data_IF_814898044819
#
_entry.id   IF_814898044819
#
_cell.length_a   1.000
_cell.length_b   1.000
_cell.length_c   1.000
_cell.angle_alpha   90.00
_cell.angle_beta   90.00
_cell.angle_gamma   90.00
#
_symmetry.space_group_name_H-M   'P 1'
#
loop_
_entity.id
_entity.type
_entity.pdbx_description
1 polymer ?
#
# COMPACT_ATOMS: atom_id res chain seq x y z
N UNK A 1 7.90 -5.84 -2.76
CA UNK A 1 6.68 -5.50 -3.05
C UNK A 1 7.51 -4.66 -4.19
N UNK A 2 8.48 -3.90 -4.30
CA UNK A 2 9.08 -3.47 -5.73
C UNK A 2 9.10 -4.26 -6.88
N UNK A 3 9.93 -5.67 -6.45
CA UNK A 3 10.32 -7.04 -7.47
C UNK A 3 8.75 -7.36 -8.04
N UNK A 4 7.85 -7.62 -7.31
CA UNK A 4 6.50 -8.12 -7.87
C UNK A 4 5.70 -6.74 -8.65
N UNK A 5 5.85 -5.56 -8.68
CA UNK A 5 5.37 -4.56 -8.69
C UNK A 5 6.08 -4.59 -10.69
N UNK A 6 7.25 -4.25 -10.59
CA UNK A 6 8.10 -4.92 -11.66
C UNK A 6 7.89 -5.62 -12.68
N UNK A 7 7.14 -7.01 -12.12
CA UNK A 7 6.89 -8.03 -12.76
C UNK A 7 5.59 -7.95 -13.37
N UNK A 8 4.67 -6.60 -13.01
CA UNK A 8 3.34 -6.74 -13.26
C UNK A 8 2.48 -7.93 -12.80
N UNK A 9 2.98 -7.93 -11.37
CA UNK A 9 1.74 -9.12 -10.34
C UNK A 9 1.55 -8.62 -9.75
N UNK A 10 0.14 -8.64 -9.11
CA UNK A 10 -0.24 -8.03 -8.27
C UNK A 10 -0.95 -9.37 -6.47
N UNK A 11 0.07 -8.68 -5.96
CA UNK A 11 -0.35 -9.85 -4.12
C UNK A 11 -2.14 -9.83 -4.04
N UNK A 12 -2.74 -8.53 -4.14
CA UNK A 12 -4.20 -9.28 -3.88
C UNK A 12 -4.88 -9.20 -2.39
N UNK A 13 -3.72 -9.94 -1.30
CA UNK A 13 -4.15 -9.91 -0.21
C UNK A 13 -2.99 -9.40 0.61
N UNK A 14 -1.79 -8.21 0.27
CA UNK A 14 -1.16 -7.77 1.33
C UNK A 14 -1.52 -7.47 2.86
N UNK A 15 -0.21 -8.11 3.46
CA UNK A 15 -0.91 -6.94 5.21
C UNK A 15 0.05 -7.78 5.86
N UNK A 16 0.21 -7.41 7.38
CA UNK A 16 1.38 -7.84 8.09
C UNK A 16 1.34 -9.30 8.22
N UNK A 17 0.33 -10.18 8.37
CA UNK A 17 0.50 -11.77 8.66
C UNK A 17 0.97 -12.11 7.69
N UNK A 18 1.06 -11.72 6.43
CA UNK A 18 1.85 -12.42 5.63
C UNK A 18 3.55 -12.09 5.24
N UNK A 19 3.95 -11.26 5.94
CA UNK A 19 5.27 -10.97 6.33
C UNK A 19 5.85 -12.19 7.56
N UNK A 20 6.41 -12.89 6.46
CA UNK A 20 7.07 -14.22 7.58
C UNK A 20 8.45 -13.60 7.93
N UNK A 21 9.06 -13.87 9.64
CA UNK A 21 10.90 -13.77 9.68
C UNK A 21 11.17 -15.54 10.02
N UNK A 22 12.21 -16.13 9.59
CA UNK A 22 12.35 -17.33 10.11
C UNK A 22 13.22 -17.71 11.33
N UNK A 23 13.51 -18.54 12.19
CA UNK A 23 14.65 -18.88 12.55
C UNK A 23 15.67 -19.24 12.25
N UNK A 24 16.86 -18.91 11.91
CA UNK A 24 18.33 -19.41 11.52
C UNK A 24 18.44 -20.79 12.34
N UNK A 25 18.78 -21.53 11.48
CA UNK A 25 18.94 -23.07 12.24
C UNK A 25 20.15 -23.42 12.72
N UNK A 26 21.41 -22.74 12.67
CA UNK A 26 22.25 -23.33 13.29
C UNK A 26 22.11 -22.29 15.08
N UNK A 27 21.86 -21.21 14.73
CA UNK A 27 22.09 -20.24 15.70
C UNK A 27 20.69 -19.66 16.92
N UNK A 28 19.44 -20.47 16.18
CA UNK A 28 18.20 -20.17 17.26
C UNK A 28 17.83 -19.21 16.74
N UNK A 29 18.80 -18.02 16.59
CA UNK A 29 18.02 -16.33 16.52
C UNK A 29 16.76 -16.24 15.54
N UNK A 30 16.03 -15.26 15.60
CA UNK A 30 15.07 -14.53 14.88
C UNK A 30 15.26 -14.05 13.55
N UNK A 31 15.85 -14.11 12.66
CA UNK A 31 16.10 -13.19 11.24
C UNK A 31 15.13 -12.27 10.71
N UNK A 32 15.09 -10.71 11.51
CA UNK A 32 14.41 -9.93 11.83
C UNK A 32 14.90 -8.79 9.65
N UNK A 33 16.21 -9.48 9.46
CA UNK A 33 16.72 -8.62 8.42
C UNK A 33 16.13 -9.27 6.66
N UNK A 34 15.40 -9.87 6.83
CA UNK A 34 15.29 -10.70 5.44
C UNK A 34 14.06 -11.74 5.58
N UNK A 35 12.62 -10.58 5.85
CA UNK A 35 11.54 -11.54 5.44
C UNK A 35 11.45 -11.58 4.66
N UNK A 36 10.00 -12.63 4.34
CA UNK A 36 9.67 -13.72 3.28
C UNK A 36 7.57 -13.16 3.39
N UNK A 37 7.66 -13.03 1.73
CA UNK A 37 6.28 -12.80 1.39
C UNK A 37 5.53 -13.88 1.23
N UNK A 38 4.28 -13.80 2.33
CA UNK A 38 3.74 -15.07 1.77
C UNK A 38 2.56 -15.15 0.88
N UNK A 39 1.50 -15.83 1.04
CA UNK A 39 0.03 -15.54 0.57
C UNK A 39 -0.35 -15.49 -0.93
N UNK A 40 0.26 -15.74 -1.62
CA UNK A 40 0.78 -15.77 -3.29
C UNK A 40 -0.50 -16.74 -3.91
N UNK A 41 -0.93 -17.33 -2.92
CA UNK A 41 -2.17 -17.90 -3.58
C UNK A 41 -3.71 -17.12 -4.42
N UNK A 42 -3.66 -15.80 -4.02
CA UNK A 42 -4.61 -14.78 -4.56
C UNK A 42 -3.90 -13.69 -5.59
N UNK A 43 -2.57 -13.66 -5.77
CA UNK A 43 -1.39 -13.11 -6.88
C UNK A 43 -1.76 -13.65 -8.02
N UNK A 44 -2.02 -12.49 -8.95
CA UNK A 44 -2.18 -12.67 -10.64
C UNK A 44 -1.26 -11.83 -11.17
N UNK A 45 -1.30 -11.85 -12.51
CA UNK A 45 -0.44 -10.90 -13.32
C UNK A 45 -2.07 -9.63 -13.41
N UNK A 46 -1.63 -8.22 -13.10
CA UNK A 46 -1.95 -7.37 -13.48
C UNK A 46 -2.22 -7.07 -15.20
N UNK A 47 -3.43 -7.69 -15.67
CA UNK A 47 -4.30 -7.52 -17.16
C UNK A 47 -4.95 -6.83 -17.19
N UNK A 48 -5.00 -5.10 -16.26
CA UNK A 48 -5.39 -3.56 -16.87
C UNK A 48 -5.98 -3.58 -18.27
N UNK A 49 -5.70 -4.12 -18.89
CA UNK A 49 -6.09 -4.33 -20.64
C UNK A 49 -7.87 -4.47 -21.36
N UNK A 50 -8.21 -5.24 -20.05
CA UNK A 50 -9.55 -5.72 -20.21
C UNK A 50 -10.71 -4.83 -19.35
N UNK A 51 -11.47 -4.27 -20.51
CA UNK A 51 -12.29 -3.27 -20.16
C UNK A 51 -13.45 -3.29 -18.69
N UNK A 52 -13.06 -2.25 -17.76
CA UNK A 52 -13.45 -2.05 -16.84
C UNK A 52 -15.87 -2.74 -16.87
N UNK A 53 -16.20 -2.78 -17.64
CA UNK A 53 -17.50 -2.70 -17.68
C UNK A 53 -17.59 -4.36 -17.83
N UNK A 54 -16.41 -5.27 -17.29
CA UNK A 54 -16.88 -7.01 -17.56
C UNK A 54 -16.69 -7.70 -16.31
N UNK A 55 -16.61 -7.38 -15.42
CA UNK A 55 -16.94 -7.62 -13.68
C UNK A 55 -17.75 -7.23 -13.18
N UNK A 56 -18.60 -8.14 -13.32
CA UNK A 56 -19.89 -8.65 -11.99
C UNK A 56 -19.43 -9.55 -11.86
N UNK A 57 -19.26 -9.18 -10.43
CA UNK A 57 -18.06 -10.61 -9.32
C UNK A 57 -17.27 -10.99 -9.64
N UNK A 58 -15.89 -10.91 -8.97
CA UNK A 58 -15.19 -11.99 -8.31
C UNK A 58 -14.49 -11.61 -7.51
N UNK A 59 -14.23 -10.87 -6.43
CA UNK A 59 -13.24 -11.10 -5.90
C UNK A 59 -12.85 -12.87 -4.99
N UNK A 60 -12.08 -13.20 -5.74
CA UNK A 60 -12.14 -14.70 -6.16
C UNK A 60 -10.98 -14.68 -5.06
N UNK A 61 -11.39 -14.47 -3.54
CA UNK A 61 -11.13 -14.65 -2.63
C UNK A 61 -10.73 -14.10 -0.90
N UNK A 62 -11.13 -12.78 -1.36
CA UNK A 62 -11.18 -11.84 -0.44
C UNK A 62 -12.59 -11.25 0.02
N UNK A 63 -13.31 -11.57 0.61
CA UNK A 63 -14.40 -11.09 1.30
C UNK A 63 -14.45 -9.58 2.27
N UNK A 64 -14.42 -8.38 1.52
CA UNK A 64 -14.16 -7.15 1.82
C UNK A 64 -15.39 -6.72 2.89
N UNK A 65 -14.85 -6.37 3.99
CA UNK A 65 -16.01 -6.04 5.25
C UNK A 65 -16.64 -6.87 5.71
N UNK A 66 -15.17 -7.70 6.37
CA UNK A 66 -15.74 -9.20 7.01
C UNK A 66 -14.01 -9.05 8.17
N UNK A 67 -13.46 -8.93 8.20
CA UNK A 67 -12.69 -9.14 9.15
C UNK A 67 -11.41 -7.72 9.50
N UNK A 68 -10.45 -7.81 10.67
CA UNK A 68 -9.33 -6.59 10.62
C UNK A 68 -8.64 -6.34 9.71
N UNK A 69 -8.56 -7.95 8.63
CA UNK A 69 -7.60 -7.15 7.82
C UNK A 69 -8.49 -5.94 6.93
N UNK A 70 -9.22 -5.89 6.75
CA UNK A 70 -10.20 -4.66 5.63
C UNK A 70 -9.61 -3.36 6.06
N UNK A 71 -8.63 -2.99 7.06
CA UNK A 71 -7.68 -1.40 7.23
C UNK A 71 -6.16 -1.71 6.11
N UNK A 72 -6.15 -3.08 5.47
CA UNK A 72 -5.08 -2.94 4.31
C UNK A 72 -5.84 -3.30 2.86
N UNK A 73 -7.29 -3.09 2.97
CA UNK A 73 -7.51 -2.65 1.65
C UNK A 73 -7.85 -1.29 1.68
N UNK A 74 -7.90 -0.55 0.14
CA UNK A 74 -7.66 0.83 -0.58
C UNK A 74 -9.10 0.98 -0.30
N UNK A 75 -9.74 2.59 0.36
CA UNK A 75 -10.85 2.71 0.27
C UNK A 75 -11.94 2.17 -0.91
N UNK A 76 -11.38 3.21 -2.08
CA UNK A 76 -11.90 2.60 -3.59
C UNK A 76 -11.76 1.60 -3.75
N UNK A 77 -11.52 0.38 -3.25
CA UNK A 77 -11.98 -0.87 -3.51
C UNK A 77 -13.06 -1.27 -2.78
N UNK A 78 -13.69 -0.56 -1.70
CA UNK A 78 -15.03 -0.60 -0.98
C UNK A 78 -15.70 0.29 -0.85
N UNK A 79 -15.57 1.12 -1.03
CA UNK A 79 -16.75 1.82 -1.88
C UNK A 79 -17.34 2.31 -2.91
N UNK A 80 -16.51 1.23 -4.02
CA UNK A 80 -16.70 1.03 -5.36
C UNK A 80 -16.69 -0.16 -6.26
N UNK A 81 -17.39 -1.22 -6.20
CA UNK A 81 -16.26 -2.69 -6.80
C UNK A 81 -16.01 -2.38 -7.75
N UNK A 82 -14.60 -2.30 -8.09
CA UNK A 82 -13.65 -2.37 -9.29
C UNK A 82 -12.45 -3.34 -9.32
N UNK A 83 -11.77 -3.54 -10.12
CA UNK A 83 -11.28 -4.42 -10.47
C UNK A 83 -10.26 -4.24 -9.53
N UNK A 84 -8.83 -4.64 -9.26
CA UNK A 84 -8.00 -5.04 -7.91
C UNK A 84 -6.56 -4.18 -8.80
N UNK A 85 -5.62 -3.26 -8.65
CA UNK A 85 -5.11 -2.32 -9.23
C UNK A 85 -3.70 -2.43 -8.25
N UNK A 86 -2.40 -2.16 -8.83
CA UNK A 86 -1.27 -1.75 -7.95
C UNK A 86 -1.18 -1.32 -7.22
N UNK A 87 -1.58 -0.05 -7.46
CA UNK A 87 -1.95 1.05 -6.07
C UNK A 87 -2.81 0.57 -4.40
N UNK A 88 -3.34 -0.73 -5.23
CA UNK A 88 -4.13 -1.30 -3.69
C UNK A 88 -3.29 -2.15 -3.04
N UNK A 89 -2.13 -2.93 -3.67
CA UNK A 89 -0.86 -3.60 -2.99
C UNK A 89 -0.05 -2.21 -2.54
N UNK A 90 0.16 -1.31 -2.89
CA UNK A 90 0.53 -0.09 -2.54
C UNK A 90 0.59 0.13 -1.12
N UNK A 91 -0.85 0.46 -1.50
CA UNK A 91 -1.83 0.96 -0.05
C UNK A 91 -1.45 0.15 1.58
N UNK A 92 -1.91 -1.11 1.05
CA UNK A 92 -1.75 -2.46 1.97
C UNK A 92 -0.26 -1.79 2.44
N UNK A 93 0.79 -1.59 1.94
CA UNK A 93 2.14 -1.54 2.14
C UNK A 93 2.58 -0.34 2.77
N UNK A 94 1.13 0.77 2.73
CA UNK A 94 1.64 2.01 3.52
C UNK A 94 1.03 1.66 4.66
N UNK A 95 0.27 0.49 5.31
CA UNK A 95 -0.72 -0.16 6.30
C UNK A 95 0.38 -0.33 7.43
N UNK A 96 1.06 -1.65 6.48
CA UNK A 96 2.41 -2.53 7.06
C UNK A 96 3.19 -1.68 7.29
N UNK A 97 3.74 -0.19 6.69
CA UNK A 97 4.78 0.64 7.31
C UNK A 97 4.22 1.20 8.36
N UNK A 98 3.24 1.85 8.66
CA UNK A 98 2.35 2.32 9.74
C UNK A 98 2.76 1.39 10.77
N UNK A 99 1.93 -0.17 11.26
CA UNK A 99 2.18 -1.09 12.01
C UNK A 99 3.50 -0.70 12.44
N UNK A 100 4.60 -0.59 11.25
CA UNK A 100 5.93 -1.06 11.98
C UNK A 100 6.54 0.24 12.68
N UNK A 101 5.76 1.66 12.08
CA UNK A 101 6.81 2.28 13.10
C UNK A 101 5.63 2.91 14.06
N UNK A 102 4.03 2.39 14.71
CA UNK A 102 3.74 2.83 15.56
C UNK A 102 4.05 1.27 16.66
N UNK A 103 4.36 0.28 16.11
CA UNK A 103 4.46 -0.88 16.96
C UNK A 103 2.95 -1.37 17.68
N UNK A 104 1.84 -0.87 16.85
CA UNK A 104 0.59 -1.32 17.17
C UNK A 104 0.15 -1.63 15.97
N UNK A 105 -1.13 -2.55 15.96
CA UNK A 105 -1.74 -3.42 14.71
C UNK A 105 -2.93 -2.43 14.27
N UNK A 106 -2.75 -1.52 12.95
CA UNK A 106 -4.03 -0.85 12.31
C UNK A 106 -5.26 -1.14 12.57
N UNK A 107 -5.74 -2.51 12.72
CA UNK A 107 -6.78 -2.64 13.61
C UNK A 107 -7.29 -2.08 15.21
N UNK A 108 -6.37 -2.12 15.80
CA UNK A 108 -6.57 -1.69 17.47
C UNK A 108 -6.20 -0.21 17.29
N UNK A 109 -5.34 0.05 16.50
CA UNK A 109 -4.82 1.48 16.63
C UNK A 109 -6.54 2.52 16.13
N UNK A 110 -6.90 1.88 14.96
CA UNK A 110 -8.68 2.60 14.57
C UNK A 110 -9.45 2.39 15.25
N UNK A 111 -9.17 1.70 16.42
CA UNK A 111 -10.34 1.29 17.45
C UNK A 111 -11.62 0.63 17.20
N UNK A 112 -11.40 -0.36 15.97
CA UNK A 112 -12.11 -0.90 15.17
C UNK A 112 -13.33 -1.60 16.35
N UNK A 113 -14.11 -1.17 16.79
CA UNK A 113 -15.04 -2.28 17.27
C UNK A 113 -15.36 -2.86 16.01
N UNK A 114 -15.70 -4.10 15.82
CA UNK A 114 -15.47 -4.83 15.10
C UNK A 114 -16.60 -5.79 14.97
N UNK A 115 -17.86 -4.97 14.63
CA UNK A 115 -18.88 -5.34 14.73
C UNK A 115 -19.14 -5.53 13.08
N UNK A 116 -19.72 -6.40 12.76
CA UNK A 116 -20.56 -6.20 11.01
C UNK A 116 -21.23 -5.03 10.72
N UNK A 117 -22.04 -4.57 11.70
CA UNK A 117 -22.86 -3.14 11.77
C UNK A 117 -22.05 -1.79 11.89
N UNK A 118 -21.09 -1.66 12.84
CA UNK A 118 -20.10 -0.48 12.87
C UNK A 118 -19.55 0.03 11.49
N UNK A 119 -18.79 -0.80 10.73
CA UNK A 119 -18.53 -1.06 9.52
C UNK A 119 -19.30 -0.41 8.36
N UNK A 120 -20.51 -0.55 7.86
CA UNK A 120 -21.60 -0.58 7.34
C UNK A 120 -22.18 0.91 7.59
N UNK A 121 -22.02 1.53 8.84
CA UNK A 121 -22.71 2.85 9.34
C UNK A 121 -21.69 4.07 9.21
N UNK A 122 -20.13 3.81 9.78
CA UNK A 122 -19.17 5.08 9.43
C UNK A 122 -18.64 4.83 8.05
N UNK A 123 -18.65 4.30 7.14
CA UNK A 123 -17.94 4.08 5.64
C UNK A 123 -17.23 3.86 5.59
N UNK A 124 -16.58 3.04 4.88
CA UNK A 124 -15.11 2.54 4.91
C UNK A 124 -14.28 3.64 4.71
N UNK A 125 -14.59 4.99 4.27
CA UNK A 125 -13.69 6.48 4.15
C UNK A 125 -13.11 6.75 5.32
N UNK A 126 -13.96 6.32 6.75
CA UNK A 126 -13.71 6.57 7.90
C UNK A 126 -12.41 6.03 8.40
N UNK A 127 -12.13 4.60 8.12
CA UNK A 127 -11.23 3.85 8.07
C UNK A 127 -9.73 4.42 7.73
N UNK A 128 -9.71 4.53 6.32
CA UNK A 128 -8.79 5.22 5.91
C UNK A 128 -8.09 6.56 5.93
N UNK A 129 -9.18 7.40 6.51
CA UNK A 129 -8.82 8.90 7.29
C UNK A 129 -8.33 8.95 8.48
N UNK A 130 -8.66 7.80 8.91
CA UNK A 130 -7.65 7.24 10.17
C UNK A 130 -6.39 7.10 10.49
N UNK A 131 -6.01 6.17 9.39
CA UNK A 131 -5.14 5.62 8.89
C UNK A 131 -4.44 6.76 8.43
N UNK A 132 -4.60 7.75 7.71
CA UNK A 132 -3.84 8.73 7.20
C UNK A 132 -3.94 9.72 7.91
N UNK A 133 -4.53 10.12 8.68
CA UNK A 133 -4.65 11.30 9.91
C UNK A 133 -3.34 10.47 10.95
N UNK A 134 -3.27 9.42 11.47
CA UNK A 134 -2.21 8.94 12.09
C UNK A 134 -0.96 8.81 11.72
N UNK A 135 -1.07 8.31 10.42
CA UNK A 135 0.23 8.82 9.88
C UNK A 135 0.89 10.20 9.88
N UNK A 136 -0.22 11.34 9.67
CA UNK A 136 0.47 12.64 9.16
C UNK A 136 0.46 13.23 10.60
N UNK A 137 0.34 12.61 11.69
CA UNK A 137 -0.11 13.48 13.26
C UNK A 137 1.51 12.58 14.26
N UNK A 138 1.43 11.20 13.99
CA UNK A 138 2.29 10.89 15.15
C UNK A 138 3.72 10.22 14.74
N UNK A 139 4.15 9.83 13.17
CA UNK A 139 5.27 9.24 12.51
C UNK A 139 6.43 10.33 12.29
N UNK A 140 5.72 11.81 12.19
CA UNK A 140 7.33 12.08 11.96
C UNK A 140 8.02 12.72 14.04
N UNK A 141 6.96 12.59 14.93
CA UNK A 141 7.88 12.50 16.24
C UNK A 141 8.49 11.79 16.25
N UNK A 142 8.02 10.58 15.78
CA UNK A 142 8.12 9.24 16.59
C UNK A 142 9.71 8.67 15.31
N UNK A 143 9.59 8.34 14.31
CA UNK A 143 10.18 7.85 13.47
C UNK A 143 10.87 8.13 12.33
N UNK A 144 10.40 9.73 12.41
CA UNK A 144 11.23 11.11 11.48
C UNK A 144 10.25 10.95 10.34
N UNK A 145 10.28 12.68 9.60
CA UNK A 145 9.96 12.83 8.58
C UNK A 145 10.43 11.99 7.29
N UNK A 146 11.38 11.20 6.99
CA UNK A 146 11.52 10.60 5.55
C UNK A 146 10.71 9.30 5.75
N UNK A 147 10.33 8.82 6.86
CA UNK A 147 9.69 7.66 6.89
C UNK A 147 8.08 7.53 6.71
N UNK A 148 7.55 9.19 7.72
CA UNK A 148 6.65 9.19 7.65
C UNK A 148 6.03 9.85 6.40
N UNK A 149 6.75 10.62 5.19
CA UNK A 149 6.29 10.93 3.90
C UNK A 149 6.56 9.28 3.46
N UNK A 150 7.19 8.72 3.06
CA UNK A 150 7.35 7.03 2.51
C UNK A 150 5.64 6.37 2.84
N UNK A 151 5.39 6.52 3.94
CA UNK A 151 4.35 6.07 4.48
C UNK A 151 3.00 6.85 3.64
N UNK A 152 3.13 7.96 3.79
CA UNK A 152 2.35 8.66 3.36
C UNK A 152 1.45 8.98 1.77
N UNK A 153 3.13 8.50 1.06
CA UNK A 153 3.36 8.21 0.04
C UNK A 153 2.31 7.04 -0.73
N UNK A 154 2.52 6.02 0.20
CA UNK A 154 2.12 4.87 -0.11
C UNK A 154 0.67 4.57 0.03
N UNK A 155 0.09 5.34 1.07
CA UNK A 155 -1.09 5.53 1.46
C UNK A 155 -2.24 6.14 0.88
N UNK A 156 -1.54 7.25 -0.28
CA UNK A 156 -2.37 7.85 -1.18
C UNK A 156 -2.24 7.03 -2.58
N UNK A 157 -1.21 6.10 -2.56
CA UNK A 157 -1.49 5.20 -3.96
C UNK A 157 -0.44 5.96 -4.92
N UNK A 158 0.58 6.36 -4.39
CA UNK A 158 1.94 6.90 -4.87
C UNK A 158 1.77 8.69 -6.10
N UNK A 159 0.26 8.90 -5.56
CA UNK A 159 0.21 9.76 -7.04
C UNK A 159 -0.18 11.12 -5.95
N UNK A 160 0.52 11.32 -4.91
CA UNK A 160 -0.17 13.06 -4.49
C UNK A 160 0.94 13.57 -5.15
N UNK A 161 1.25 14.95 -4.63
CA UNK A 161 1.60 15.91 -6.00
C UNK A 161 3.11 15.71 -5.19
N UNK A 162 4.14 15.67 -6.12
CA UNK A 162 5.94 15.60 -6.35
C UNK A 162 5.85 16.82 -4.74
N UNK A 163 6.02 16.40 -3.47
CA UNK A 163 6.64 17.08 -2.16
C UNK A 163 7.75 17.97 -3.28
N UNK A 164 8.15 19.04 -3.85
CA UNK A 164 9.28 19.47 -4.72
C UNK A 164 10.04 18.89 -3.95
N UNK A 165 11.25 18.36 -4.34
CA UNK A 165 12.59 18.89 -3.79
C UNK A 165 12.60 19.74 -5.78
N UNK A 166 12.85 20.91 -5.59
CA UNK A 166 12.96 21.90 -6.63
C UNK A 166 14.33 20.79 -7.16
N UNK A 167 14.19 19.90 -8.46
CA UNK A 167 14.82 19.54 -9.21
C UNK A 167 14.79 20.26 -10.53
N UNK A 168 16.07 21.15 -10.71
CA UNK A 168 16.01 22.48 -11.41
C UNK A 168 15.42 21.62 -12.97
N UNK A 169 14.73 22.58 -13.57
CA UNK A 169 13.97 21.75 -14.86
C UNK A 169 14.86 21.52 -16.16
N UNK A 170 15.71 22.19 -15.86
CA UNK A 170 16.60 21.49 -17.02
C UNK A 170 17.47 20.04 -16.77
N UNK A 171 17.19 19.46 -15.89
CA UNK A 171 17.62 18.00 -15.68
C UNK A 171 16.22 16.92 -15.51
N UNK A 172 15.22 17.22 -15.77
CA UNK A 172 14.29 16.33 -16.15
C UNK A 172 13.64 16.04 -17.20
N UNK A 173 13.79 14.73 -17.78
CA UNK A 173 13.82 14.28 -19.33
C UNK A 173 12.06 13.36 -18.72
N UNK A 174 11.68 14.24 -17.49
CA UNK A 174 9.86 13.47 -18.04
C UNK A 174 9.19 14.86 -17.92
N UNK A 175 8.19 14.33 -19.16
CA UNK A 175 7.60 15.55 -19.69
C UNK A 175 6.13 15.17 -17.97
N UNK A 176 5.67 16.41 -17.75
CA UNK A 176 4.49 16.30 -16.83
C UNK A 176 3.42 15.75 -17.72
N UNK A 177 2.56 14.78 -16.48
CA UNK A 177 1.91 13.65 -17.07
C UNK A 177 0.35 14.81 -17.43
N UNK A 178 -0.42 15.19 -18.04
CA UNK A 178 -1.16 16.02 -18.57
C UNK A 178 -2.62 15.37 -18.06
N UNK A 179 -2.77 13.63 -17.51
CA UNK A 179 -3.95 13.85 -17.28
C UNK A 179 -4.85 13.13 -18.40
N UNK A 180 -4.52 12.63 -19.67
CA UNK A 180 -5.17 12.31 -20.58
C UNK A 180 -4.42 11.67 -21.59
N UNK A 181 -4.26 10.05 -20.96
CA UNK A 181 -4.06 8.69 -22.45
C UNK A 181 -5.34 8.18 -22.73
N UNK A 182 -5.63 7.85 -23.72
CA UNK A 182 -6.15 6.97 -24.59
C UNK A 182 -6.08 5.47 -24.84
N UNK A 183 -6.02 4.64 -23.15
CA UNK A 183 -5.75 3.18 -23.92
C UNK A 183 -4.27 2.80 -22.95
N UNK A 184 -3.64 3.30 -22.56
CA UNK A 184 -2.40 2.65 -21.73
C UNK A 184 -2.84 2.77 -20.28
N UNK A 185 -1.77 1.37 -19.54
CA UNK A 185 -2.44 1.25 -18.52
C UNK A 185 -2.15 2.58 -17.36
N UNK A 186 -3.00 2.71 -16.24
CA UNK A 186 -3.79 3.82 -15.62
C UNK A 186 -2.60 4.13 -14.49
N UNK A 187 -1.84 2.90 -14.59
CA UNK A 187 -1.13 3.16 -13.37
C UNK A 187 0.35 2.62 -13.79
N UNK A 188 0.61 3.23 -15.28
CA UNK A 188 2.06 3.06 -15.55
C UNK A 188 2.81 3.92 -14.50
N UNK A 189 4.60 3.49 -14.83
CA UNK A 189 4.90 4.60 -13.77
C UNK A 189 5.22 4.07 -12.47
N UNK A 190 4.09 3.52 -11.88
CA UNK A 190 4.08 3.07 -10.36
C UNK A 190 5.22 2.96 -9.79
N UNK A 191 5.34 1.24 -10.38
CA UNK A 191 7.06 1.23 -9.92
C UNK A 191 8.01 2.04 -9.54
N UNK A 192 8.28 2.78 -10.76
CA UNK A 192 9.11 4.06 -10.61
C UNK A 192 8.97 4.52 -9.33
N UNK A 193 7.71 5.50 -9.00
CA UNK A 193 7.19 5.67 -7.68
C UNK A 193 7.64 5.24 -6.13
N UNK A 194 6.85 4.15 -6.49
CA UNK A 194 7.41 3.25 -5.58
C UNK A 194 9.14 3.19 -5.26
N UNK A 195 9.92 2.70 -6.02
CA UNK A 195 11.12 3.11 -6.13
C UNK A 195 11.77 4.43 -5.58
N UNK A 196 11.44 5.92 -5.96
CA UNK A 196 11.96 6.60 -5.78
C UNK A 196 11.24 7.47 -4.58
N UNK A 197 10.15 7.51 -4.38
CA UNK A 197 9.59 7.94 -3.06
C UNK A 197 8.98 7.20 -1.79
N UNK A 198 9.17 5.65 -1.93
CA UNK A 198 9.35 4.83 -0.60
C UNK A 198 10.82 4.05 -0.19
N UNK A 199 11.33 2.89 -1.68
CA UNK A 199 12.35 2.42 -1.31
C UNK A 199 13.77 3.50 -0.92
N UNK A 200 14.01 3.88 -2.16
CA UNK A 200 15.08 4.83 -2.32
C UNK A 200 15.47 5.88 -0.65
N UNK A 201 14.39 6.43 -0.14
CA UNK A 201 13.74 7.38 1.02
C UNK A 201 14.37 6.19 2.10
N UNK A 202 13.46 5.58 2.45
CA UNK A 202 13.66 4.45 3.55
C UNK A 202 15.03 3.98 3.10
N UNK A 203 15.87 3.52 2.22
CA UNK A 203 17.28 3.05 2.25
C UNK A 203 18.61 4.37 2.68
N UNK A 204 17.87 5.71 2.85
CA UNK A 204 18.54 6.63 3.73
C UNK A 204 18.40 6.45 4.98
N UNK A 205 17.93 5.51 5.58
CA UNK A 205 17.80 5.84 6.92
C UNK A 205 18.44 4.42 7.52
N UNK A 206 19.06 3.36 7.05
CA UNK A 206 19.76 2.63 6.80
C UNK A 206 21.60 3.48 7.45
N UNK A 207 21.06 3.47 8.87
CA UNK A 207 22.47 3.91 10.05
C UNK A 207 23.44 2.57 10.27
#
# INVERSE_FOLDING_TARGET
>A
MYHLQCSHWLHRSLSSYQILFFYDAETAALRMDTPYLAGLLYSRPDDQRVDERVFEVVSEGRVIGQGELDVYSHPGLMSTPRRYRRSDDVYSLGVILLEIALWESAAEYCSLDWSPHSIRNNGDDALAIKVVQAAKEELAADVGELYQHAVLACLNGLRGPDIEQEIPFNQLHRRPYDGTYQGEDPEYGLESDLLWKVVRRLEKLRV
#
